data_IF_388969646210
#
_entry.id   IF_388969646210
#
_cell.length_a   1.000
_cell.length_b   1.000
_cell.length_c   1.000
_cell.angle_alpha   90.00
_cell.angle_beta   90.00
_cell.angle_gamma   90.00
#
_symmetry.space_group_name_H-M   'P 1'
#
loop_
_entity.id
_entity.type
_entity.pdbx_description
1 polymer ?
#
# COMPACT_ATOMS: atom_id res chain seq x y z
N UNK A 1 -10.38 -9.21 68.68
CA UNK A 1 -11.89 -9.47 67.97
C UNK A 1 -11.60 -8.84 67.52
N UNK A 2 -11.76 -8.82 65.87
CA UNK A 2 -11.94 -7.89 64.73
C UNK A 2 -11.08 -8.20 63.41
N UNK A 3 -11.98 -9.84 63.19
CA UNK A 3 -11.52 -10.87 61.75
C UNK A 3 -12.05 -9.91 60.71
N UNK A 4 -11.08 -9.26 59.64
CA UNK A 4 -11.27 -8.53 58.81
C UNK A 4 -10.59 -9.21 57.34
N UNK A 5 -11.51 -9.90 56.54
CA UNK A 5 -11.39 -10.78 55.75
C UNK A 5 -11.07 -10.28 54.56
N UNK A 6 -9.99 -10.86 53.36
CA UNK A 6 -9.68 -10.31 52.23
C UNK A 6 -10.45 -10.04 51.09
N UNK A 7 -10.10 -9.03 50.44
CA UNK A 7 -10.51 -9.06 48.87
C UNK A 7 -9.69 -8.78 47.63
N UNK A 8 -9.35 -9.77 47.41
CA UNK A 8 -8.34 -10.17 46.25
C UNK A 8 -9.19 -9.27 44.96
N UNK A 9 -9.26 -8.38 44.44
CA UNK A 9 -9.53 -7.71 43.06
C UNK A 9 -8.33 -7.13 42.33
N UNK A 10 -8.40 -8.20 41.85
CA UNK A 10 -7.01 -7.83 40.27
C UNK A 10 -7.57 -6.73 39.50
N UNK A 11 -6.90 -5.10 39.99
CA UNK A 11 -7.38 -4.32 38.34
C UNK A 11 -5.93 -4.05 37.97
N UNK A 12 -5.29 -5.68 37.49
CA UNK A 12 -4.43 -5.71 35.95
C UNK A 12 -4.74 -4.71 35.15
N UNK A 13 -3.18 -3.21 34.88
CA UNK A 13 -3.41 -2.17 33.68
C UNK A 13 -4.53 -3.18 32.19
N UNK A 14 -5.28 -2.25 32.13
CA UNK A 14 -6.38 -2.81 30.74
C UNK A 14 -5.24 -2.69 29.34
N UNK A 15 -5.13 -3.75 28.59
CA UNK A 15 -4.63 -3.60 27.84
C UNK A 15 -4.33 -2.87 26.63
N UNK A 16 -4.00 -1.80 26.30
CA UNK A 16 -4.30 -0.65 25.57
C UNK A 16 -4.76 -1.80 24.31
N UNK A 17 -6.48 -1.06 23.62
CA UNK A 17 -6.88 -1.75 22.84
C UNK A 17 -6.24 -1.76 21.37
N UNK A 18 -5.68 -2.79 20.98
CA UNK A 18 -4.91 -2.28 19.33
C UNK A 18 -6.24 -1.91 18.29
N UNK A 19 -6.26 -0.27 18.76
CA UNK A 19 -7.04 0.86 17.31
C UNK A 19 -6.02 0.68 16.52
N UNK A 20 -6.89 -0.05 15.24
CA UNK A 20 -6.29 -0.36 14.65
C UNK A 20 -5.66 0.89 13.98
N UNK A 21 -3.94 0.90 13.38
CA UNK A 21 -3.63 2.49 13.56
C UNK A 21 -4.06 2.98 12.10
N UNK A 22 -4.49 4.11 12.36
CA UNK A 22 -5.18 5.19 11.37
C UNK A 22 -4.25 5.35 10.06
N UNK A 23 -2.75 5.01 10.34
CA UNK A 23 -1.69 5.60 9.70
C UNK A 23 -1.14 4.59 8.42
N UNK A 24 -1.60 3.06 8.75
CA UNK A 24 -1.83 2.13 8.08
C UNK A 24 -2.28 2.47 6.65
N UNK A 25 -2.66 3.73 6.47
CA UNK A 25 -3.16 4.24 4.53
C UNK A 25 -3.12 3.05 4.17
N UNK A 26 -4.30 2.91 3.53
CA UNK A 26 -4.42 2.16 2.00
C UNK A 26 -3.69 2.83 1.05
N UNK A 27 -3.16 2.26 0.19
CA UNK A 27 -2.31 3.15 -1.06
C UNK A 27 -3.45 3.38 -2.04
N UNK A 28 -4.77 2.68 -1.77
CA UNK A 28 -6.02 3.11 -2.59
C UNK A 28 -6.40 4.25 -2.48
N UNK A 29 -5.65 5.56 -3.03
CA UNK A 29 -6.63 6.54 -3.84
C UNK A 29 -7.89 6.48 -4.26
N UNK A 30 -9.26 6.65 -3.66
CA UNK A 30 -10.15 6.66 -4.56
C UNK A 30 -10.33 7.75 -5.21
N UNK A 31 -10.94 7.74 -6.51
CA UNK A 31 -10.86 9.19 -8.02
C UNK A 31 -13.04 9.28 -7.11
N UNK A 32 -13.03 10.64 -7.17
CA UNK A 32 -14.63 11.44 -7.23
C UNK A 32 -15.15 11.58 -8.54
N UNK A 33 -14.18 11.24 -9.21
CA UNK A 33 -14.91 10.94 -11.07
C UNK A 33 -14.24 9.89 -11.53
N UNK A 34 -14.74 9.27 -13.09
CA UNK A 34 -14.40 8.62 -14.22
C UNK A 34 -13.21 9.00 -14.67
N UNK A 35 -13.28 10.33 -15.11
CA UNK A 35 -12.50 11.41 -15.85
C UNK A 35 -11.38 11.53 -14.88
N UNK A 36 -11.48 11.81 -13.38
CA UNK A 36 -10.33 11.96 -12.36
C UNK A 36 -9.30 10.87 -12.86
N UNK A 37 -10.34 9.45 -12.64
CA UNK A 37 -8.92 8.43 -12.57
C UNK A 37 -8.51 8.00 -14.03
N UNK A 38 -8.99 8.62 -15.37
CA UNK A 38 -8.55 8.60 -16.57
C UNK A 38 -7.28 9.31 -16.60
N UNK A 39 -7.48 10.68 -16.05
CA UNK A 39 -6.66 11.65 -15.99
C UNK A 39 -5.01 10.98 -15.21
N UNK A 40 -5.15 10.70 -13.79
CA UNK A 40 -4.38 10.49 -12.97
C UNK A 40 -3.46 9.02 -13.77
N UNK A 41 -4.41 7.90 -14.07
CA UNK A 41 -3.55 7.04 -14.96
C UNK A 41 -2.86 7.66 -16.40
N UNK A 42 -3.52 8.45 -16.87
CA UNK A 42 -2.44 8.89 -17.74
C UNK A 42 -1.40 9.93 -17.69
N UNK A 43 -1.39 10.64 -16.95
CA UNK A 43 -0.26 11.21 -16.01
C UNK A 43 0.89 10.27 -15.51
N UNK A 44 0.30 8.99 -14.86
CA UNK A 44 0.59 8.18 -14.39
C UNK A 44 1.55 7.48 -15.81
N UNK A 45 1.47 7.42 -16.40
CA UNK A 45 1.93 6.39 -17.79
C UNK A 45 2.48 7.37 -18.63
N UNK A 46 2.69 8.58 -18.82
CA UNK A 46 3.24 9.14 -19.37
C UNK A 46 4.48 9.66 -18.83
N UNK A 47 4.53 10.16 -17.26
CA UNK A 47 5.95 10.13 -16.69
C UNK A 47 6.35 8.58 -16.17
N UNK A 48 5.97 7.70 -16.38
CA UNK A 48 6.25 5.78 -16.00
C UNK A 48 7.18 5.48 -17.53
N UNK A 49 6.03 5.70 -18.50
CA UNK A 49 5.89 5.19 -19.61
C UNK A 49 6.59 5.75 -20.45
N UNK A 50 8.17 6.31 -20.68
CA UNK A 50 9.05 6.93 -21.37
C UNK A 50 9.69 5.70 -21.67
N UNK A 51 9.53 5.53 -23.23
CA UNK A 51 10.15 4.15 -23.86
C UNK A 51 11.41 4.16 -23.77
N UNK A 52 12.46 4.89 -23.68
CA UNK A 52 13.46 5.19 -23.52
C UNK A 52 14.15 5.46 -22.43
N UNK A 53 13.29 5.65 -20.98
CA UNK A 53 14.02 6.00 -19.79
C UNK A 53 14.06 4.61 -19.11
N UNK A 54 15.43 4.14 -18.80
CA UNK A 54 15.73 3.49 -17.83
C UNK A 54 15.29 3.52 -16.57
N UNK A 55 14.40 2.62 -16.34
CA UNK A 55 13.45 2.01 -14.99
C UNK A 55 14.57 1.42 -14.04
N UNK A 56 14.51 1.29 -12.77
CA UNK A 56 15.31 0.55 -11.66
C UNK A 56 14.15 -0.47 -11.50
N UNK A 57 12.45 -0.45 -11.55
CA UNK A 57 11.85 -1.56 -11.57
C UNK A 57 12.13 -2.61 -12.49
N UNK A 58 12.25 -2.51 -13.52
CA UNK A 58 13.01 -3.16 -14.92
C UNK A 58 14.73 -3.76 -15.03
N UNK A 59 14.95 -3.56 -13.65
CA UNK A 59 16.78 -3.74 -13.39
C UNK A 59 17.30 -2.94 -14.43
N UNK A 60 17.00 -1.23 -14.79
CA UNK A 60 18.00 -0.22 -15.43
C UNK A 60 17.27 -0.78 -17.01
N UNK A 61 16.92 -1.22 -17.10
CA UNK A 61 16.11 -1.97 -18.50
C UNK A 61 15.30 -0.53 -19.19
N UNK A 62 15.48 -0.08 -20.68
CA UNK A 62 13.99 0.77 -21.19
C UNK A 62 12.82 -0.11 -21.14
N UNK A 63 11.45 0.24 -21.31
CA UNK A 63 10.39 -0.04 -21.27
C UNK A 63 10.01 -1.11 -22.87
N UNK A 64 10.87 0.03 -23.65
CA UNK A 64 10.86 -0.78 -25.27
C UNK A 64 11.79 -2.10 -25.32
N UNK A 65 12.70 -2.25 -24.11
CA UNK A 65 13.22 -3.36 -24.34
C UNK A 65 13.07 -4.26 -23.79
N UNK A 66 12.45 -4.25 -22.48
CA UNK A 66 12.05 -5.34 -21.69
C UNK A 66 10.29 -5.72 -22.42
N UNK A 67 9.95 -5.00 -23.34
CA UNK A 67 9.01 -5.71 -24.20
C UNK A 67 9.20 -6.39 -25.21
N UNK A 68 10.03 -5.72 -25.65
CA UNK A 68 11.06 -6.70 -26.74
C UNK A 68 11.70 -7.87 -26.32
N UNK A 69 11.78 -8.31 -25.66
CA UNK A 69 12.66 -9.04 -24.64
C UNK A 69 11.73 -10.49 -23.93
N UNK A 70 10.43 -9.50 -23.59
CA UNK A 70 9.23 -10.64 -23.00
C UNK A 70 8.33 -10.58 -23.87
N UNK A 71 7.74 -10.06 -25.24
CA UNK A 71 7.15 -10.79 -26.51
C UNK A 71 6.44 -12.25 -26.10
N UNK A 72 5.80 -12.57 -25.86
CA UNK A 72 5.27 -13.43 -25.90
C UNK A 72 5.39 -14.01 -27.59
N UNK A 73 5.84 -15.39 -27.59
CA UNK A 73 5.77 -15.60 -28.86
C UNK A 73 4.57 -16.39 -29.11
N UNK A 74 3.95 -16.11 -29.98
CA UNK A 74 2.50 -15.62 -30.46
C UNK A 74 2.86 -17.52 -31.29
N UNK A 75 2.01 -18.32 -31.14
CA UNK A 75 2.11 -19.82 -31.79
C UNK A 75 1.22 -19.71 -32.82
#
# INVERSE_FOLDING_TARGET
MGDGDASSDGAGPRRPEHGRDPAAADDRRRFATQVAARLALFDFLEGWYNPRRRHSALAYESPMRYEFTHRPQVA
#
